data_IF_093763122666
#
_entry.id   IF_093763122666
#
_cell.length_a   1.000
_cell.length_b   1.000
_cell.length_c   1.000
_cell.angle_alpha   90.00
_cell.angle_beta   90.00
_cell.angle_gamma   90.00
#
_symmetry.space_group_name_H-M   'P 1'
#
loop_
_entity.id
_entity.type
_entity.pdbx_description
1 polymer ?
#
# COMPACT_ATOMS: atom_id res chain seq x y z
N UNK A 1 33.60 -24.36 13.21
CA UNK A 1 32.33 -23.59 12.67
C UNK A 1 31.48 -23.12 14.12
N UNK A 2 31.97 -21.80 14.44
CA UNK A 2 31.54 -20.91 15.44
C UNK A 2 29.53 -21.02 15.02
N UNK A 3 28.97 -21.68 16.63
CA UNK A 3 27.48 -21.65 16.02
C UNK A 3 26.95 -20.23 16.37
N UNK A 4 25.77 -20.45 14.70
CA UNK A 4 25.44 -18.85 14.79
C UNK A 4 24.63 -18.62 15.84
N UNK A 5 25.12 -17.00 16.43
CA UNK A 5 24.59 -15.98 17.48
C UNK A 5 23.41 -15.99 17.23
N UNK A 6 22.41 -16.36 17.49
CA UNK A 6 21.02 -15.69 16.96
C UNK A 6 20.80 -14.53 18.24
N UNK A 7 20.51 -13.33 17.55
CA UNK A 7 19.58 -12.60 18.86
C UNK A 7 18.88 -13.05 19.57
N UNK A 8 18.82 -13.08 20.68
CA UNK A 8 17.65 -13.59 22.11
C UNK A 8 17.10 -11.80 21.73
N UNK A 9 15.58 -11.92 21.34
CA UNK A 9 14.41 -11.14 21.09
C UNK A 9 13.51 -11.29 23.13
N UNK A 10 13.52 -9.86 23.48
CA UNK A 10 12.89 -10.12 24.88
C UNK A 10 11.12 -10.24 24.01
N UNK A 11 10.40 -11.00 24.86
CA UNK A 11 9.03 -11.68 24.57
C UNK A 11 8.18 -10.44 24.22
N UNK A 12 8.05 -9.56 25.80
CA UNK A 12 7.40 -8.42 25.92
C UNK A 12 7.72 -7.37 24.93
N UNK A 13 9.24 -7.05 23.87
CA UNK A 13 9.71 -6.19 23.11
C UNK A 13 8.15 -6.83 21.72
N UNK A 14 8.72 -7.72 21.50
CA UNK A 14 8.15 -8.99 20.56
C UNK A 14 6.64 -8.43 20.12
N UNK A 15 5.76 -8.77 21.51
CA UNK A 15 4.06 -8.59 21.34
C UNK A 15 4.10 -7.46 21.29
N UNK A 16 4.65 -6.18 21.97
CA UNK A 16 4.55 -4.48 21.65
C UNK A 16 4.66 -4.59 20.22
N UNK A 17 5.67 -4.84 19.50
CA UNK A 17 6.01 -4.60 17.93
C UNK A 17 4.74 -4.71 17.29
N UNK A 18 4.15 -6.12 17.28
CA UNK A 18 3.88 -7.23 16.27
C UNK A 18 1.98 -6.21 17.16
N UNK A 19 1.74 -5.27 18.06
CA UNK A 19 0.61 -4.98 18.14
C UNK A 19 0.49 -3.58 17.16
N UNK A 20 1.67 -3.25 17.17
CA UNK A 20 2.23 -2.00 16.74
C UNK A 20 2.28 -1.73 15.09
N UNK A 21 2.69 -3.50 14.79
CA UNK A 21 2.89 -3.41 13.48
C UNK A 21 1.35 -3.36 12.34
N UNK A 22 0.16 -3.88 13.18
CA UNK A 22 -0.67 -3.65 12.41
C UNK A 22 -1.71 -2.63 12.66
N UNK A 23 -1.45 -1.44 13.09
CA UNK A 23 -1.39 -0.15 13.76
C UNK A 23 -1.05 1.24 12.99
N UNK A 24 -1.81 2.39 13.02
CA UNK A 24 -1.03 3.12 12.59
C UNK A 24 -0.18 4.00 13.65
N UNK A 25 0.97 4.17 13.06
CA UNK A 25 2.29 4.47 13.46
C UNK A 25 2.73 5.77 13.08
N UNK A 26 2.30 6.62 12.07
CA UNK A 26 2.88 7.81 11.55
C UNK A 26 1.82 8.57 11.54
N UNK A 27 1.60 9.81 12.38
CA UNK A 27 0.65 11.36 12.04
C UNK A 27 1.37 12.27 11.54
N UNK A 28 0.89 12.26 10.34
CA UNK A 28 1.64 13.69 9.59
C UNK A 28 0.29 14.82 9.56
N UNK A 29 0.80 16.04 9.75
CA UNK A 29 0.18 17.48 9.35
C UNK A 29 1.17 18.19 8.55
N UNK A 30 -0.04 19.53 8.29
CA UNK A 30 1.05 20.56 7.23
C UNK A 30 2.63 20.52 8.68
N UNK A 31 2.14 20.88 9.59
CA UNK A 31 3.45 21.37 10.67
C UNK A 31 3.83 20.54 11.34
N UNK A 32 3.25 19.24 11.46
CA UNK A 32 3.63 18.18 12.47
C UNK A 32 3.28 16.94 12.14
N UNK A 33 4.62 16.38 12.78
CA UNK A 33 4.48 14.85 12.33
C UNK A 33 5.08 14.13 14.24
N UNK A 34 4.29 13.28 14.11
CA UNK A 34 4.19 12.12 15.05
C UNK A 34 4.29 11.08 14.98
N UNK A 35 5.26 10.34 15.94
CA UNK A 35 6.00 8.51 14.93
C UNK A 35 6.21 7.75 16.69
N UNK A 36 5.22 6.72 16.27
CA UNK A 36 5.21 5.77 17.69
C UNK A 36 5.98 4.75 17.05
N UNK A 37 7.15 4.20 18.17
CA UNK A 37 7.93 3.17 18.21
C UNK A 37 8.04 2.23 19.18
N UNK A 38 8.88 1.37 18.95
CA UNK A 38 8.75 0.28 20.62
C UNK A 38 9.94 0.17 20.94
N UNK A 39 10.45 0.91 22.29
CA UNK A 39 11.91 1.31 22.23
C UNK A 39 11.88 1.53 23.75
N UNK A 40 13.37 0.73 24.21
CA UNK A 40 13.75 0.83 25.74
C UNK A 40 13.59 2.42 26.20
N UNK A 41 13.01 2.67 27.35
CA UNK A 41 13.29 3.70 28.07
C UNK A 41 14.34 4.27 28.66
N UNK A 42 15.28 5.18 27.60
CA UNK A 42 16.18 5.82 28.57
C UNK A 42 16.32 6.22 29.78
N UNK A 43 17.22 5.07 30.67
CA UNK A 43 16.63 6.04 32.15
C UNK A 43 16.90 7.60 32.04
N UNK A 44 17.15 7.97 31.62
CA UNK A 44 17.52 9.93 32.04
C UNK A 44 15.83 11.01 31.98
N UNK A 45 14.89 10.16 32.13
CA UNK A 45 13.50 11.00 32.54
C UNK A 45 13.56 11.27 33.46
N UNK A 46 12.76 12.95 34.05
CA UNK A 46 12.69 13.74 35.31
C UNK A 46 11.48 14.36 35.32
N UNK A 47 10.07 14.17 34.43
CA UNK A 47 9.05 14.66 34.38
C UNK A 47 8.23 13.66 34.22
N UNK A 48 6.68 13.38 34.91
CA UNK A 48 5.98 12.24 33.92
C UNK A 48 4.90 13.36 33.34
N UNK A 49 3.60 13.38 32.27
CA UNK A 49 2.86 13.67 31.95
C UNK A 49 1.50 12.35 31.94
N UNK A 50 0.37 13.09 33.08
CA UNK A 50 -0.72 12.55 33.31
C UNK A 50 -0.94 13.09 31.68
N UNK A 51 -1.90 11.25 31.03
CA UNK A 51 -2.81 11.51 30.24
C UNK A 51 -4.04 10.76 30.16
N UNK A 52 -4.83 11.27 29.33
CA UNK A 52 -5.72 10.69 29.05
C UNK A 52 -5.69 9.94 27.44
N UNK A 53 -5.64 8.91 26.58
CA UNK A 53 -5.32 8.84 25.12
C UNK A 53 -6.43 7.69 24.79
N UNK A 54 -7.47 8.09 24.52
CA UNK A 54 -8.43 7.60 23.47
C UNK A 54 -9.28 6.40 24.51
N UNK A 55 -9.51 7.29 25.80
CA UNK A 55 -10.18 6.57 27.12
C UNK A 55 -9.08 5.51 27.92
N UNK A 56 -7.46 5.47 27.35
CA UNK A 56 -6.77 4.99 28.47
C UNK A 56 -6.10 5.42 28.83
N UNK A 57 -5.76 5.97 30.58
CA UNK A 57 -5.13 6.46 31.10
C UNK A 57 -3.38 5.92 31.09
N UNK A 58 -2.43 6.79 30.93
CA UNK A 58 -0.88 6.58 30.93
C UNK A 58 -0.39 7.33 31.38
N UNK A 59 0.91 7.56 31.40
CA UNK A 59 1.83 8.47 32.16
C UNK A 59 3.13 8.61 31.21
N UNK A 60 3.04 9.80 30.14
CA UNK A 60 4.47 10.17 29.39
C UNK A 60 5.76 10.37 30.21
N UNK A 61 6.69 9.76 30.11
CA UNK A 61 7.81 10.03 30.65
C UNK A 61 8.81 10.84 29.76
N UNK A 62 9.00 11.74 30.11
CA UNK A 62 9.79 12.81 28.94
C UNK A 62 10.83 13.78 29.88
N UNK A 63 12.02 14.28 29.63
CA UNK A 63 12.86 15.61 30.00
C UNK A 63 12.12 16.59 30.23
N UNK A 64 12.03 17.37 31.00
CA UNK A 64 11.56 18.52 31.39
C UNK A 64 12.00 19.42 30.18
N UNK A 65 13.63 19.48 30.56
CA UNK A 65 14.06 20.51 29.31
C UNK A 65 13.63 20.09 28.21
N UNK A 66 13.39 19.19 27.25
CA UNK A 66 13.00 18.86 26.06
C UNK A 66 11.13 19.65 26.15
N UNK A 67 10.76 18.76 26.94
CA UNK A 67 9.32 19.64 26.93
C UNK A 67 8.92 21.50 26.83
N UNK A 68 10.01 21.85 28.01
CA UNK A 68 10.03 23.46 27.78
C UNK A 68 10.26 23.91 26.39
N UNK A 69 11.15 23.20 25.94
CA UNK A 69 11.49 23.71 24.45
C UNK A 69 10.86 23.55 23.88
N UNK A 70 10.29 22.13 23.51
CA UNK A 70 8.53 21.61 23.01
C UNK A 70 7.78 23.15 22.85
N UNK A 71 7.71 24.07 24.21
CA UNK A 71 6.36 24.81 24.90
C UNK A 71 6.75 26.09 24.59
N UNK A 72 8.57 26.15 24.37
CA UNK A 72 9.25 27.84 24.34
C UNK A 72 8.06 29.14 22.88
N UNK A 73 7.56 28.48 22.39
CA UNK A 73 6.97 29.52 21.66
C UNK A 73 6.08 30.34 22.36
N UNK A 74 5.42 29.31 23.61
CA UNK A 74 4.39 30.16 24.17
C UNK A 74 4.33 30.58 25.55
N UNK A 75 5.79 30.70 25.67
CA UNK A 75 6.25 30.82 26.93
C UNK A 75 6.78 31.89 27.17
N UNK A 76 7.53 32.88 26.01
CA UNK A 76 7.74 34.51 26.02
C UNK A 76 8.73 34.45 26.93
N UNK A 77 10.01 33.61 26.85
CA UNK A 77 11.12 33.49 27.53
C UNK A 77 11.03 33.46 29.23
N UNK A 78 9.59 32.84 29.70
CA UNK A 78 9.26 32.30 31.04
C UNK A 78 10.03 30.73 31.37
N UNK A 79 10.48 30.48 32.22
CA UNK A 79 10.65 28.85 32.75
C UNK A 79 9.53 28.31 32.90
N UNK A 80 9.16 27.15 32.16
CA UNK A 80 7.64 26.56 32.51
C UNK A 80 8.16 25.89 33.55
N UNK A 81 8.89 25.15 34.44
CA UNK A 81 9.05 24.89 36.00
C UNK A 81 8.55 25.85 36.70
N UNK A 82 9.01 26.96 36.59
CA UNK A 82 8.47 28.18 37.71
C UNK A 82 7.23 28.81 37.27
N UNK A 83 6.60 28.44 36.09
CA UNK A 83 4.44 29.14 36.21
C UNK A 83 4.05 27.93 37.19
N UNK A 84 3.09 28.66 37.68
CA UNK A 84 2.17 28.35 38.38
C UNK A 84 1.21 26.85 37.67
N UNK A 85 0.61 26.06 38.76
CA UNK A 85 0.22 24.32 37.53
C UNK A 85 -0.85 24.96 36.80
N UNK A 86 -1.65 25.85 37.43
CA UNK A 86 -2.75 25.72 36.08
C UNK A 86 -2.33 26.48 35.05
N UNK A 87 -1.51 27.46 34.82
CA UNK A 87 -1.07 27.77 34.12
C UNK A 87 -0.27 26.65 33.01
N UNK A 88 0.62 26.20 33.47
CA UNK A 88 0.99 24.92 33.35
C UNK A 88 0.00 23.96 32.14
N UNK A 89 -0.87 23.50 33.12
CA UNK A 89 -1.85 22.99 32.58
C UNK A 89 -2.46 23.62 31.39
N UNK A 90 -2.97 24.99 31.29
CA UNK A 90 -3.46 25.69 30.25
C UNK A 90 -2.52 25.48 29.40
N UNK A 91 -1.35 25.79 28.91
CA UNK A 91 -0.11 25.37 28.61
C UNK A 91 -0.47 24.28 27.74
N UNK A 92 -0.45 23.35 28.41
CA UNK A 92 -0.20 21.34 28.05
C UNK A 92 -1.65 21.10 27.22
N UNK A 93 -2.31 21.67 27.63
CA UNK A 93 -4.16 21.79 26.98
C UNK A 93 -4.15 22.49 25.79
N UNK A 94 -3.57 23.63 25.60
CA UNK A 94 -3.68 24.28 24.45
C UNK A 94 -2.80 24.10 23.30
N UNK A 95 -2.05 22.98 23.26
CA UNK A 95 -0.64 22.54 22.67
C UNK A 95 -1.56 20.89 21.77
N UNK A 96 -2.73 20.93 22.91
CA UNK A 96 -3.34 19.30 22.48
C UNK A 96 -4.53 19.83 21.47
N UNK A 97 -4.66 18.38 20.60
CA UNK A 97 -3.51 17.00 20.50
C UNK A 97 -2.59 16.77 19.72
N UNK A 98 -1.43 16.70 20.80
CA UNK A 98 -0.60 16.17 19.44
C UNK A 98 -0.36 14.91 18.66
N UNK A 99 -1.34 13.93 19.03
CA UNK A 99 -1.63 13.23 18.38
C UNK A 99 -3.06 12.63 19.35
N UNK A 100 -4.48 12.21 18.03
CA UNK A 100 -5.51 11.89 18.16
C UNK A 100 -6.14 11.25 19.18
N UNK A 101 -7.04 12.09 19.98
CA UNK A 101 -7.40 11.81 21.11
C UNK A 101 -6.77 12.14 22.66
N UNK A 102 -5.84 12.35 22.54
CA UNK A 102 -4.19 12.54 24.02
C UNK A 102 -4.97 13.60 24.04
N UNK A 103 -5.33 13.86 25.93
CA UNK A 103 -5.40 14.65 26.62
C UNK A 103 -4.75 15.11 28.08
N UNK A 104 -4.06 16.11 27.85
CA UNK A 104 -2.68 16.02 29.41
C UNK A 104 -3.89 15.94 30.58
N UNK A 105 -3.82 15.62 31.75
CA UNK A 105 -4.37 15.47 33.00
C UNK A 105 -3.68 16.55 34.29
N UNK A 106 -2.41 15.80 34.09
CA UNK A 106 -1.54 16.71 35.10
C UNK A 106 -0.11 16.38 34.53
N UNK A 107 1.08 17.02 35.03
CA UNK A 107 2.30 16.30 35.68
C UNK A 107 3.09 16.10 37.03
N UNK A 108 3.52 15.28 36.83
CA UNK A 108 4.55 14.82 38.44
C UNK A 108 5.58 14.60 37.91
N UNK A 109 6.85 14.78 38.93
CA UNK A 109 7.92 14.15 39.29
C UNK A 109 8.10 12.79 38.32
N UNK A 110 8.93 12.40 37.57
CA UNK A 110 9.43 10.98 37.47
C UNK A 110 10.03 10.54 38.10
N UNK A 111 9.38 9.17 38.45
CA UNK A 111 10.03 7.78 39.42
C UNK A 111 11.38 7.15 38.70
N UNK A 112 11.96 6.28 38.93
CA UNK A 112 12.60 5.31 38.38
C UNK A 112 12.12 4.63 37.10
N UNK A 113 13.22 5.03 35.94
CA UNK A 113 12.22 4.45 34.58
C UNK A 113 12.81 3.06 34.22
N UNK A 114 11.42 2.02 34.04
CA UNK A 114 11.85 0.96 33.86
C UNK A 114 12.74 0.28 32.60
N UNK A 115 14.24 0.14 32.17
CA UNK A 115 14.54 -0.11 30.67
C UNK A 115 13.84 -1.32 30.28
N UNK A 116 13.04 -1.12 30.26
CA UNK A 116 11.94 -2.24 29.94
C UNK A 116 11.71 -1.88 28.25
N UNK A 117 10.90 -2.20 27.21
CA UNK A 117 10.88 -2.11 25.89
C UNK A 117 9.51 -0.99 26.22
N UNK A 118 8.96 0.04 25.66
CA UNK A 118 7.57 0.25 26.06
C UNK A 118 7.67 1.08 24.78
N UNK A 119 6.23 1.51 24.22
CA UNK A 119 5.80 2.47 23.26
C UNK A 119 6.75 3.78 23.70
N UNK A 120 7.26 4.10 22.71
CA UNK A 120 8.14 5.78 22.31
C UNK A 120 7.06 6.68 21.01
N UNK A 121 6.73 7.97 22.32
CA UNK A 121 6.04 8.77 20.89
C UNK A 121 7.20 9.28 20.62
N UNK A 122 7.58 9.93 19.29
CA UNK A 122 8.36 11.23 18.67
C UNK A 122 7.16 11.90 18.02
N UNK A 123 7.81 13.37 18.75
CA UNK A 123 6.90 14.27 18.39
C UNK A 123 7.71 15.06 17.63
N UNK A 124 7.62 15.99 16.46
CA UNK A 124 8.09 17.10 16.06
C UNK A 124 7.52 18.05 15.17
N UNK A 125 7.85 19.11 15.36
CA UNK A 125 7.00 20.49 14.83
C UNK A 125 8.35 21.63 14.18
N UNK A 126 8.25 21.48 13.15
CA UNK A 126 9.28 23.04 12.09
C UNK A 126 11.01 22.09 13.32
N UNK A 127 11.64 22.99 13.85
CA UNK A 127 12.80 22.36 15.00
C UNK A 127 12.69 22.34 15.92
N UNK A 128 11.88 21.55 16.27
CA UNK A 128 11.67 21.14 17.88
C UNK A 128 11.22 19.60 17.52
N UNK A 129 11.58 19.11 18.73
CA UNK A 129 11.19 17.67 18.85
C UNK A 129 11.11 17.31 20.24
N UNK A 130 10.24 16.40 20.37
CA UNK A 130 9.83 15.70 21.76
C UNK A 130 9.53 14.43 21.94
N UNK A 131 10.14 13.85 22.97
CA UNK A 131 10.32 12.31 23.14
C UNK A 131 9.84 11.89 24.24
N UNK A 132 8.75 11.07 23.99
CA UNK A 132 7.92 10.65 25.37
C UNK A 132 7.57 8.95 25.48
N UNK A 133 8.44 8.15 26.49
CA UNK A 133 8.26 7.22 26.53
C UNK A 133 6.62 6.46 27.51
N UNK A 134 5.92 5.86 27.01
CA UNK A 134 4.71 5.69 27.21
C UNK A 134 4.86 4.22 28.80
N UNK A 135 4.22 4.79 29.82
CA UNK A 135 4.24 3.49 31.21
C UNK A 135 2.46 3.41 31.26
N UNK A 136 2.53 2.35 31.53
CA UNK A 136 0.60 2.03 31.70
C UNK A 136 0.64 0.36 30.80
N UNK A 137 -0.45 0.28 30.36
CA UNK A 137 -1.28 -0.82 29.50
C UNK A 137 -1.38 0.02 27.98
N UNK A 138 0.33 -0.65 28.09
CA UNK A 138 0.67 -0.21 26.47
C UNK A 138 -0.11 -1.27 25.51
N UNK A 139 -0.47 -2.20 25.75
CA UNK A 139 -1.35 -3.24 25.32
C UNK A 139 -2.39 -2.51 24.65
N UNK A 140 -3.60 -2.31 25.92
CA UNK A 140 -4.41 -1.52 25.63
C UNK A 140 -4.83 -0.52 24.45
N UNK A 141 -3.72 0.83 24.98
CA UNK A 141 -3.88 1.56 24.09
C UNK A 141 -3.26 1.16 23.06
N UNK A 142 -1.99 0.41 22.33
CA UNK A 142 -2.01 0.09 21.40
C UNK A 142 -3.36 -0.61 20.32
N UNK A 143 -4.13 -1.33 21.29
CA UNK A 143 -5.53 -1.55 20.46
C UNK A 143 -6.39 -0.57 20.40
N UNK A 144 -6.39 0.59 21.06
CA UNK A 144 -6.98 1.86 21.09
C UNK A 144 -6.69 2.66 19.38
N UNK A 145 -5.11 2.44 19.03
CA UNK A 145 -5.05 2.97 17.70
C UNK A 145 -5.73 2.60 16.53
N UNK A 146 -5.73 3.48 15.85
CA UNK A 146 -6.22 3.45 14.21
C UNK A 146 -5.84 2.06 13.12
N UNK A 147 -6.29 1.46 12.77
CA UNK A 147 -5.69 0.50 12.15
C UNK A 147 -4.80 1.32 10.88
N UNK A 148 -3.43 0.24 10.77
CA UNK A 148 -2.73 0.64 9.65
C UNK A 148 -3.36 0.90 8.58
N UNK A 149 -3.28 2.47 8.26
CA UNK A 149 -3.69 2.91 7.34
C UNK A 149 -3.00 2.54 5.68
N UNK A 150 -3.31 2.09 4.76
CA UNK A 150 -3.20 1.44 3.39
C UNK A 150 -1.59 2.27 2.84
N UNK A 151 -1.37 3.26 3.02
CA UNK A 151 -0.59 4.48 2.82
C UNK A 151 1.12 3.76 3.65
N UNK A 152 0.53 3.51 4.74
CA UNK A 152 2.02 2.84 5.25
C UNK A 152 2.13 1.21 5.61
N UNK A 153 1.44 0.89 4.32
CA UNK A 153 1.35 -0.68 4.15
C UNK A 153 2.89 -0.81 3.03
N UNK A 154 2.93 -1.70 2.72
CA UNK A 154 4.54 -2.05 1.77
C UNK A 154 3.58 -1.31 0.38
N UNK A 155 4.21 -0.76 -0.57
CA UNK A 155 3.96 0.23 -1.49
C UNK A 155 4.84 -0.95 -3.13
N UNK A 156 3.80 -1.55 -3.05
CA UNK A 156 3.62 -3.35 -4.13
C UNK A 156 3.18 -2.26 -5.32
N UNK A 157 4.25 -2.08 -6.36
CA UNK A 157 3.74 -2.09 -7.42
C UNK A 157 3.53 -3.22 -8.38
N UNK A 158 2.30 -2.90 -9.19
CA UNK A 158 2.10 -4.19 -9.86
C UNK A 158 1.70 -3.50 -10.92
N UNK A 159 2.12 -4.71 -12.03
CA UNK A 159 2.10 -4.56 -13.63
C UNK A 159 0.66 -4.67 -14.43
N UNK A 160 0.02 -3.13 -14.37
CA UNK A 160 -1.09 -3.29 -15.56
C UNK A 160 -0.80 -3.36 -16.89
N UNK A 161 -0.94 -5.05 -17.30
CA UNK A 161 -1.36 -5.38 -18.58
C UNK A 161 -2.81 -5.16 -19.12
N UNK A 162 -2.75 -4.02 -20.23
CA UNK A 162 -3.61 -3.89 -21.12
C UNK A 162 -3.83 -5.09 -22.09
N UNK A 163 -4.84 -5.56 -22.16
CA UNK A 163 -5.18 -6.64 -22.80
C UNK A 163 -6.88 -6.61 -23.69
N UNK A 164 -6.64 -6.87 -25.16
CA UNK A 164 -7.90 -7.51 -25.54
C UNK A 164 -8.23 -8.49 -24.72
N UNK A 165 -10.04 -8.46 -24.97
CA UNK A 165 -10.40 -9.64 -24.18
C UNK A 165 -9.81 -11.30 -24.46
N UNK A 166 -9.72 -12.26 -23.81
CA UNK A 166 -9.38 -13.64 -24.41
C UNK A 166 -9.95 -14.10 -25.33
N UNK A 167 -9.83 -14.81 -26.21
CA UNK A 167 -10.44 -15.44 -27.39
C UNK A 167 -9.42 -17.07 -26.95
N UNK A 168 -11.05 -18.03 -27.32
CA UNK A 168 -10.06 -19.54 -26.69
C UNK A 168 -9.89 -19.82 -28.49
N UNK A 169 -8.50 -20.17 -28.55
CA UNK A 169 -7.91 -21.07 -29.44
C UNK A 169 -7.69 -22.26 -29.33
N UNK A 170 -8.24 -23.59 -29.88
CA UNK A 170 -7.45 -24.57 -29.66
C UNK A 170 -6.04 -24.96 -29.82
N UNK A 171 -5.63 -26.32 -29.11
CA UNK A 171 -4.05 -26.81 -28.83
C UNK A 171 -3.86 -26.47 -30.14
N UNK A 172 -4.46 -27.50 -31.15
CA UNK A 172 -4.26 -27.85 -32.05
C UNK A 172 -3.83 -26.19 -33.56
N UNK A 173 -4.92 -25.49 -33.38
CA UNK A 173 -4.61 -23.99 -33.80
C UNK A 173 -3.37 -23.26 -33.29
N UNK A 174 -3.08 -23.22 -32.21
CA UNK A 174 -1.73 -22.86 -31.96
C UNK A 174 -0.78 -23.53 -32.33
N UNK A 175 -0.84 -24.75 -32.28
CA UNK A 175 0.83 -25.16 -33.04
C UNK A 175 0.65 -25.71 -34.52
N UNK A 176 0.15 -25.27 -35.25
CA UNK A 176 -0.26 -24.88 -36.78
C UNK A 176 0.35 -23.19 -36.80
N UNK A 177 -0.14 -22.32 -35.62
CA UNK A 177 0.47 -21.02 -36.06
C UNK A 177 1.62 -20.47 -35.96
N UNK A 178 1.60 -19.76 -37.50
CA UNK A 178 2.61 -19.55 -38.39
C UNK A 178 3.26 -18.38 -38.65
N UNK A 179 4.17 -17.72 -38.94
CA UNK A 179 4.42 -16.36 -38.63
C UNK A 179 3.84 -15.77 -40.34
N UNK A 180 2.90 -14.68 -40.66
CA UNK A 180 2.45 -14.13 -41.11
C UNK A 180 0.95 -14.58 -40.64
N UNK A 181 0.50 -15.32 -40.45
CA UNK A 181 -0.76 -15.64 -39.62
C UNK A 181 -1.30 -14.48 -39.17
N UNK A 182 -3.05 -14.32 -39.35
CA UNK A 182 -4.29 -13.50 -38.81
C UNK A 182 -4.85 -14.01 -37.79
N UNK A 183 -4.55 -13.63 -36.84
CA UNK A 183 -5.48 -13.82 -35.49
C UNK A 183 -6.72 -12.94 -35.65
N UNK A 184 -8.06 -12.98 -35.99
CA UNK A 184 -8.80 -12.04 -35.82
C UNK A 184 -9.66 -12.28 -34.56
N UNK A 185 -9.65 -11.21 -33.79
CA UNK A 185 -10.66 -10.35 -32.83
C UNK A 185 -12.22 -10.52 -33.13
N UNK A 186 -12.99 -10.89 -32.18
CA UNK A 186 -14.16 -11.46 -32.31
C UNK A 186 -15.03 -9.78 -32.87
N UNK A 187 -16.15 -9.93 -33.73
CA UNK A 187 -16.52 -9.26 -34.52
C UNK A 187 -17.46 -8.14 -33.57
N UNK A 188 -17.68 -8.47 -32.70
CA UNK A 188 -18.59 -7.63 -31.32
C UNK A 188 -17.71 -6.57 -30.49
N UNK A 189 -16.28 -6.36 -31.25
CA UNK A 189 -15.32 -5.33 -30.34
C UNK A 189 -16.48 -4.10 -30.47
N UNK A 190 -17.03 -3.23 -29.13
CA UNK A 190 -17.42 -2.33 -29.04
C UNK A 190 -16.63 -1.05 -29.91
N UNK A 191 -16.84 0.00 -30.07
CA UNK A 191 -15.93 1.16 -30.05
C UNK A 191 -17.04 2.38 -29.66
N UNK A 192 -15.71 2.92 -28.82
CA UNK A 192 -14.56 2.62 -28.71
C UNK A 192 -14.17 1.27 -27.90
N UNK A 193 -12.94 0.49 -27.82
CA UNK A 193 -12.41 -0.67 -27.67
C UNK A 193 -12.55 -1.26 -26.54
N UNK A 194 -12.91 -1.84 -26.27
CA UNK A 194 -13.15 -2.33 -24.59
C UNK A 194 -11.72 -3.37 -24.23
N UNK A 195 -10.90 -2.82 -23.47
CA UNK A 195 -9.94 -3.71 -22.82
C UNK A 195 -10.07 -4.18 -21.55
N UNK A 196 -9.69 -5.44 -21.18
CA UNK A 196 -9.33 -6.02 -20.14
C UNK A 196 -7.74 -6.00 -19.47
N UNK A 197 -7.78 -4.99 -18.42
CA UNK A 197 -7.01 -4.67 -17.24
C UNK A 197 -6.77 -5.95 -16.97
N UNK A 198 -5.35 -6.21 -16.81
CA UNK A 198 -4.73 -7.93 -16.15
C UNK A 198 -3.66 -7.10 -15.06
N UNK A 199 -4.05 -7.30 -14.03
CA UNK A 199 -3.06 -7.05 -13.01
C UNK A 199 -1.63 -8.12 -12.45
N UNK A 200 -0.50 -8.20 -13.39
CA UNK A 200 0.42 -9.56 -12.44
C UNK A 200 -0.50 -10.43 -13.30
N UNK A 201 -1.01 -10.77 -14.18
CA UNK A 201 -2.18 -11.93 -14.47
C UNK A 201 -2.91 -12.43 -14.51
N UNK A 202 -3.82 -11.88 -13.37
CA UNK A 202 -5.09 -11.97 -12.70
C UNK A 202 -6.18 -10.92 -13.55
N UNK A 203 -7.30 -11.36 -14.33
CA UNK A 203 -7.86 -10.24 -15.04
C UNK A 203 -8.54 -9.21 -13.39
N UNK A 204 -8.83 -7.70 -13.98
CA UNK A 204 -9.22 -6.90 -12.62
C UNK A 204 -9.83 -6.48 -12.66
N UNK A 205 -9.97 -5.50 -13.87
CA UNK A 205 -11.53 -4.94 -14.71
C UNK A 205 -11.59 -4.49 -16.23
N UNK A 206 -12.98 -4.22 -16.36
CA UNK A 206 -12.82 -3.46 -18.01
C UNK A 206 -12.40 -2.54 -18.15
N UNK A 207 -11.55 -2.08 -19.07
CA UNK A 207 -11.52 -0.39 -19.24
C UNK A 207 -11.75 -0.02 -21.07
N UNK A 208 -12.13 0.97 -21.00
CA UNK A 208 -12.85 1.80 -22.22
C UNK A 208 -11.56 2.85 -22.30
N UNK A 209 -11.29 2.84 -23.86
CA UNK A 209 -9.95 3.37 -23.77
C UNK A 209 -10.37 4.42 -24.97
N UNK A 210 -10.61 5.55 -24.12
CA UNK A 210 -10.44 7.01 -24.91
C UNK A 210 -9.16 7.73 -25.44
N UNK A 211 -8.64 7.96 -26.16
CA UNK A 211 -7.69 8.76 -26.31
C UNK A 211 -6.67 7.90 -25.82
N UNK A 212 -6.15 8.70 -24.49
CA UNK A 212 -4.90 8.56 -23.51
C UNK A 212 -5.29 8.63 -22.17
N UNK A 213 -6.25 7.81 -22.26
CA UNK A 213 -7.55 7.72 -20.67
C UNK A 213 -8.09 6.46 -20.97
N UNK A 214 -8.03 5.43 -19.56
CA UNK A 214 -8.50 4.07 -19.63
C UNK A 214 -9.79 4.47 -18.54
N UNK A 215 -11.13 4.83 -18.50
CA UNK A 215 -11.89 5.19 -17.76
C UNK A 215 -12.32 3.44 -17.36
N UNK A 216 -12.17 3.16 -16.23
CA UNK A 216 -12.56 1.89 -15.30
C UNK A 216 -14.22 1.72 -15.51
N UNK A 217 -14.61 0.91 -16.25
CA UNK A 217 -16.38 0.76 -16.83
C UNK A 217 -16.83 -0.31 -15.75
N UNK A 218 -16.05 -1.52 -15.25
CA UNK A 218 -16.59 -2.81 -14.52
C UNK A 218 -15.59 -3.81 -13.77
N UNK A 219 -16.00 -3.77 -12.72
CA UNK A 219 -14.72 -4.80 -12.04
C UNK A 219 -14.81 -6.11 -12.49
N UNK A 220 -14.11 -6.77 -12.78
CA UNK A 220 -13.64 -8.32 -13.59
C UNK A 220 -14.62 -9.64 -12.37
N UNK A 221 -15.51 -9.91 -12.33
CA UNK A 221 -16.09 -10.60 -11.54
C UNK A 221 -15.77 -12.25 -12.33
N UNK A 222 -14.98 -13.16 -11.73
CA UNK A 222 -14.18 -14.09 -12.05
C UNK A 222 -15.59 -15.16 -11.99
N UNK A 223 -16.20 -15.37 -13.21
CA UNK A 223 -17.32 -16.81 -12.85
C UNK A 223 -16.02 -17.97 -13.17
N UNK A 224 -16.77 -19.08 -12.58
CA UNK A 224 -16.06 -20.51 -12.07
C UNK A 224 -15.99 -20.67 -13.91
N UNK A 225 -14.59 -20.97 -14.34
CA UNK A 225 -14.74 -21.83 -15.83
C UNK A 225 -16.00 -23.15 -16.08
N UNK A 226 -16.66 -23.06 -17.26
CA UNK A 226 -17.52 -24.14 -17.38
C UNK A 226 -16.73 -25.56 -17.57
N UNK A 227 -17.57 -26.56 -17.24
CA UNK A 227 -17.55 -27.86 -17.06
C UNK A 227 -17.02 -28.39 -18.83
N UNK A 228 -16.01 -28.31 -18.80
CA UNK A 228 -15.92 -28.97 -20.59
C UNK A 228 -15.28 -30.37 -20.00
N UNK A 229 -16.08 -30.90 -20.64
CA UNK A 229 -16.00 -32.73 -20.96
C UNK A 229 -13.84 -32.63 -21.82
N UNK A 230 -12.98 -32.88 -20.73
CA UNK A 230 -11.85 -33.33 -22.04
C UNK A 230 -12.26 -34.77 -22.89
N UNK A 231 -12.46 -34.31 -23.94
CA UNK A 231 -12.55 -35.60 -24.99
C UNK A 231 -11.00 -36.02 -25.32
N UNK A 232 -10.48 -34.92 -25.65
CA UNK A 232 -9.01 -34.84 -26.48
C UNK A 232 -8.19 -33.62 -26.16
N UNK A 233 -6.95 -34.27 -26.08
CA UNK A 233 -5.66 -32.75 -25.93
C UNK A 233 -5.65 -31.86 -26.97
N UNK A 234 -5.65 -32.06 -28.05
CA UNK A 234 -5.66 -31.33 -29.01
C UNK A 234 -6.37 -30.39 -29.28
N UNK A 235 -7.99 -30.71 -28.69
CA UNK A 235 -9.24 -29.78 -28.74
C UNK A 235 -8.87 -28.90 -27.03
N UNK A 236 -8.36 -28.72 -26.52
CA UNK A 236 -8.73 -28.19 -24.88
C UNK A 236 -8.21 -26.48 -25.49
N UNK A 237 -9.30 -26.02 -24.99
CA UNK A 237 -9.46 -24.39 -25.23
C UNK A 237 -8.33 -23.76 -24.48
N UNK A 238 -7.72 -22.67 -24.99
CA UNK A 238 -6.55 -22.18 -24.49
C UNK A 238 -6.92 -20.68 -24.71
N UNK A 239 -7.02 -20.11 -23.55
CA UNK A 239 -6.97 -18.38 -23.92
C UNK A 239 -5.80 -17.74 -24.25
N UNK A 240 -6.13 -17.15 -25.33
CA UNK A 240 -5.22 -16.19 -26.35
C UNK A 240 -5.73 -14.45 -26.11
N UNK A 241 -4.77 -14.04 -25.80
CA UNK A 241 -5.07 -12.55 -25.54
C UNK A 241 -3.97 -11.86 -26.02
N UNK A 242 -4.24 -10.47 -26.47
CA UNK A 242 -3.45 -10.17 -26.97
C UNK A 242 -2.84 -8.34 -25.87
N UNK A 243 -1.33 -8.35 -25.52
CA UNK A 243 -1.36 -6.99 -24.66
C UNK A 243 -0.85 -5.95 -25.42
N UNK A 244 -1.25 -5.11 -25.75
CA UNK A 244 -1.39 -3.38 -26.09
C UNK A 244 -0.79 -2.63 -25.52
N UNK A 245 -0.47 -2.90 -24.61
CA UNK A 245 0.06 -1.95 -23.53
C UNK A 245 0.20 -2.36 -22.13
N UNK A 246 1.36 -1.73 -21.40
CA UNK A 246 1.90 -1.74 -19.89
C UNK A 246 2.14 -0.70 -19.35
N UNK A 247 1.35 -0.74 -17.81
CA UNK A 247 1.82 0.61 -16.99
C UNK A 247 1.75 -0.21 -15.57
N UNK A 248 3.04 0.78 -15.12
CA UNK A 248 3.11 0.15 -13.80
C UNK A 248 1.62 1.09 -12.47
N UNK A 249 0.85 0.38 -11.87
CA UNK A 249 0.26 1.29 -10.71
C UNK A 249 0.30 0.48 -9.57
N UNK A 250 0.62 1.73 -8.44
CA UNK A 250 1.14 0.98 -7.10
C UNK A 250 -0.74 0.74 -6.33
N UNK A 251 -0.28 -0.46 -5.33
CA UNK A 251 -1.73 -0.83 -4.51
C UNK A 251 -1.95 0.27 -3.95
N UNK A 252 -1.79 1.62 -3.69
CA UNK A 252 -2.21 2.42 -2.84
C UNK A 252 -3.49 3.33 -4.14
N UNK A 253 -2.77 3.64 -4.80
CA UNK A 253 -3.50 3.96 -6.40
C UNK A 253 -4.97 2.68 -6.99
N UNK A 254 -4.28 1.50 -6.97
CA UNK A 254 -5.61 0.65 -7.27
C UNK A 254 -6.52 0.37 -6.28
N UNK A 255 -6.15 0.66 -4.97
CA UNK A 255 -7.44 0.59 -3.46
C UNK A 255 -8.40 1.54 -3.67
N UNK A 256 -7.74 2.60 -4.47
CA UNK A 256 -8.82 3.82 -4.69
C UNK A 256 -9.53 4.05 -6.05
N UNK A 257 -9.44 3.30 -7.04
CA UNK A 257 -10.12 3.19 -8.27
C UNK A 257 -11.45 2.26 -8.17
N UNK A 258 -12.50 2.63 -8.59
CA UNK A 258 -13.61 2.37 -8.80
C UNK A 258 -14.59 2.73 -10.49
N UNK A 259 -15.88 1.98 -10.68
CA UNK A 259 -16.39 2.21 -11.74
C UNK A 259 -16.29 3.83 -11.73
N UNK A 260 -15.85 4.22 -12.78
CA UNK A 260 -15.80 6.05 -13.43
C UNK A 260 -14.31 6.53 -13.26
N UNK A 261 -13.52 5.82 -12.72
CA UNK A 261 -12.37 6.04 -12.57
C UNK A 261 -11.57 6.19 -14.04
N UNK A 262 -10.76 7.32 -13.70
CA UNK A 262 -9.64 7.55 -15.14
C UNK A 262 -8.33 7.31 -14.91
N UNK A 263 -7.42 6.42 -15.77
CA UNK A 263 -6.33 6.08 -16.00
C UNK A 263 -5.33 6.89 -17.09
N UNK A 264 -4.57 7.79 -16.66
CA UNK A 264 -3.69 7.83 -17.51
C UNK A 264 -2.80 7.23 -18.16
N UNK A 265 -2.56 7.09 -19.29
CA UNK A 265 -1.61 6.63 -20.11
C UNK A 265 -0.31 7.32 -20.82
N UNK A 266 0.44 6.89 -20.12
CA UNK A 266 1.44 7.36 -19.97
C UNK A 266 2.27 7.46 -21.61
N UNK A 267 2.24 7.01 -22.78
CA UNK A 267 2.01 6.41 -24.10
C UNK A 267 0.64 6.02 -24.66
N UNK A 268 0.62 6.20 -25.90
CA UNK A 268 0.13 5.87 -26.90
C UNK A 268 0.04 4.84 -26.73
N UNK A 269 -1.33 3.43 -27.30
CA UNK A 269 -1.10 1.94 -27.18
C UNK A 269 -0.10 2.08 -28.72
N UNK A 270 0.72 0.87 -28.15
CA UNK A 270 1.42 0.49 -30.21
C UNK A 270 0.88 -0.07 -30.36
N UNK A 271 0.97 -0.10 -31.98
CA UNK A 271 0.63 -1.20 -33.26
C UNK A 271 1.22 -2.59 -33.31
N UNK A 272 2.38 -2.46 -32.63
CA UNK A 272 2.91 -3.82 -32.57
C UNK A 272 2.42 -4.56 -30.91
N UNK A 273 1.78 -5.42 -31.33
CA UNK A 273 1.57 -6.72 -29.38
C UNK A 273 2.35 -7.60 -29.13
N UNK A 274 1.94 -7.50 -28.07
CA UNK A 274 2.33 -9.12 -27.76
C UNK A 274 1.17 -10.48 -27.30
N UNK A 275 1.53 -11.33 -28.08
CA UNK A 275 0.71 -12.09 -28.19
C UNK A 275 1.16 -13.30 -26.67
N UNK A 276 0.00 -13.11 -26.01
CA UNK A 276 0.16 -13.94 -24.58
C UNK A 276 -1.39 -15.30 -24.66
N UNK A 277 -0.77 -16.34 -24.70
CA UNK A 277 -1.47 -17.67 -24.24
C UNK A 277 -1.43 -17.84 -22.56
N UNK A 278 -2.55 -18.28 -22.16
CA UNK A 278 -2.41 -18.60 -20.59
C UNK A 278 -1.95 -17.22 -19.93
N UNK A 279 -1.84 -16.17 -20.32
CA UNK A 279 -0.77 -15.07 -19.53
C UNK A 279 0.78 -15.14 -20.05
N UNK A 280 1.19 -16.29 -20.84
CA UNK A 280 2.34 -16.36 -20.90
C UNK A 280 3.00 -15.81 -22.87
N UNK A 281 3.73 -15.12 -22.84
CA UNK A 281 4.18 -14.53 -23.92
C UNK A 281 4.60 -15.81 -24.91
N UNK A 282 4.19 -15.68 -25.99
CA UNK A 282 4.51 -16.76 -27.80
C UNK A 282 5.28 -16.32 -28.64
N UNK A 283 4.35 -14.72 -28.86
CA UNK A 283 5.15 -14.21 -29.80
C UNK A 283 4.86 -12.62 -29.86
N UNK A 284 5.04 -12.12 -30.87
CA UNK A 284 4.62 -10.44 -31.32
C UNK A 284 3.80 -10.63 -32.51
N UNK A 285 3.08 -9.40 -32.62
CA UNK A 285 2.30 -9.35 -34.00
C UNK A 285 2.32 -7.70 -34.35
N UNK A 286 1.48 -7.62 -35.70
CA UNK A 286 1.19 -6.32 -36.04
C UNK A 286 -0.11 -5.99 -35.82
N UNK A 287 -1.27 -5.09 -35.80
CA UNK A 287 -2.10 -4.67 -35.46
C UNK A 287 -2.78 -4.04 -36.94
N UNK A 288 -3.87 -4.90 -37.69
CA UNK A 288 -4.05 -4.96 -38.81
C UNK A 288 -5.53 -4.76 -38.99
N UNK A 289 -6.30 -4.54 -40.02
CA UNK A 289 -7.38 -4.02 -40.11
C UNK A 289 -7.91 -4.95 -41.31
N UNK A 290 -8.95 -6.44 -41.83
CA UNK A 290 -8.99 -6.75 -42.52
C UNK A 290 -10.79 -6.64 -42.74
N UNK A 291 -11.32 -6.42 -43.79
CA UNK A 291 -12.35 -5.54 -44.27
C UNK A 291 -13.51 -5.31 -42.79
N UNK A 292 -12.96 -4.49 -42.36
CA UNK A 292 -13.06 -3.63 -41.06
C UNK A 292 -13.18 -4.51 -39.68
N UNK A 293 -12.52 -6.14 -40.06
CA UNK A 293 -12.59 -6.25 -38.65
C UNK A 293 -11.12 -6.18 -38.15
N UNK A 294 -10.99 -6.26 -36.64
CA UNK A 294 -9.56 -5.88 -35.90
C UNK A 294 -9.01 -7.51 -36.44
N UNK A 295 -7.49 -7.79 -36.21
CA UNK A 295 -7.13 -8.92 -36.44
C UNK A 295 -5.08 -8.46 -35.76
N UNK A 296 -4.67 -9.44 -35.72
CA UNK A 296 -3.48 -9.35 -35.21
C UNK A 296 -2.46 -10.19 -36.17
N UNK A 297 -1.76 -9.60 -36.92
CA UNK A 297 -0.91 -10.73 -38.02
C UNK A 297 0.60 -10.95 -37.56
N UNK A 298 0.98 -11.82 -37.36
CA UNK A 298 2.00 -12.81 -36.20
C UNK A 298 3.28 -12.22 -37.28
N UNK A 299 3.78 -11.68 -36.48
CA UNK A 299 4.85 -10.84 -36.95
C UNK A 299 7.06 -11.81 -36.33
N UNK A 300 6.25 -12.53 -35.65
CA UNK A 300 7.74 -13.34 -34.34
C UNK A 300 6.88 -14.27 -33.35
N UNK A 301 6.79 -15.43 -33.60
CA UNK A 301 6.85 -16.49 -32.39
C UNK A 301 8.07 -16.94 -31.78
N UNK A 302 8.03 -17.19 -30.49
CA UNK A 302 8.73 -17.72 -29.52
C UNK A 302 9.39 -19.46 -30.62
N UNK A 303 10.46 -19.64 -30.74
CA UNK A 303 10.91 -20.71 -31.34
C UNK A 303 10.18 -21.81 -29.85
N UNK A 304 9.62 -23.13 -30.25
CA UNK A 304 9.46 -23.97 -29.62
C UNK A 304 10.30 -25.01 -29.65
N UNK A 305 11.49 -24.49 -28.48
CA UNK A 305 12.54 -25.88 -28.90
C UNK A 305 11.97 -26.88 -28.22
N UNK A 306 12.22 -28.09 -29.11
CA UNK A 306 11.30 -29.37 -28.77
C UNK A 306 13.00 -29.95 -27.87
N UNK A 307 12.77 -29.89 -26.03
CA UNK A 307 13.43 -31.01 -25.47
C UNK A 307 12.64 -32.40 -25.49
#
# INVERSE_FOLDING_TARGET
MSPASFPSANEQELRLQRLLSHRQRSYVDAERQALLDIVACEGDTDLVVLVDWQGVPARLLCRRQHLAQWLAPHLQEADFASLPAPLQMALLQRDSPWLPGLQCLGIEPAGVCQRTACLQVSLKHATRALTCWVQGDCERLLASLPRRPLRERLNIALNLSLQWPPHDLSLHELRELGMGDILLLPAATPMPPRLLGVLDGHPWAELLLNDTHLELVRMHESLPPPDTALGELEQLPIAVSFEVGRQTLDLHTLSTLGPGALIELHSPLAAEVRILANQRYIGSGLLVRIDGRLGVRVTRLLENDPT
#
